data_IF_682589231285
#
_entry.id   IF_682589231285
#
_cell.length_a   1.000
_cell.length_b   1.000
_cell.length_c   1.000
_cell.angle_alpha   90.00
_cell.angle_beta   90.00
_cell.angle_gamma   90.00
#
_symmetry.space_group_name_H-M   'P 1'
#
loop_
_entity.id
_entity.type
_entity.pdbx_description
1 polymer ?
2 non-polymer ?
3 non-polymer ?
4 water ?
#
# COMPACT_ATOMS: atom_id res chain seq x y z
N UNK A 1 -29.53 -1.33 -8.63
CA UNK A 1 -28.73 -2.25 -7.84
C UNK A 1 -27.29 -2.29 -8.31
N UNK A 2 -27.00 -3.26 -9.21
CA UNK A 2 -25.66 -3.37 -9.81
C UNK A 2 -25.51 -2.30 -10.91
N UNK A 3 -26.64 -1.65 -11.34
CA UNK A 3 -26.70 -0.61 -12.37
C UNK A 3 -25.79 0.59 -12.07
N UNK A 4 -25.95 1.19 -10.87
CA UNK A 4 -25.17 2.35 -10.40
C UNK A 4 -23.76 1.91 -10.21
N UNK A 5 -23.55 0.73 -9.58
CA UNK A 5 -22.20 0.12 -9.36
C UNK A 5 -21.46 -0.09 -10.67
N UNK A 6 -22.12 -0.62 -11.70
CA UNK A 6 -21.53 -0.85 -13.03
C UNK A 6 -21.10 0.46 -13.70
N UNK A 7 -21.96 1.50 -13.65
CA UNK A 7 -21.76 2.85 -14.19
C UNK A 7 -20.57 3.48 -13.51
N UNK A 8 -20.45 3.31 -12.18
CA UNK A 8 -19.32 3.80 -11.37
C UNK A 8 -18.03 3.11 -11.88
N UNK A 9 -18.01 1.76 -11.87
CA UNK A 9 -16.87 0.99 -12.35
C UNK A 9 -16.49 1.35 -13.77
N UNK A 10 -17.48 1.64 -14.64
CA UNK A 10 -17.22 2.04 -16.02
C UNK A 10 -16.59 3.45 -16.10
N UNK A 11 -17.04 4.44 -15.30
CA UNK A 11 -16.43 5.78 -15.32
C UNK A 11 -14.99 5.73 -14.79
N UNK A 12 -14.77 4.96 -13.72
CA UNK A 12 -13.46 4.79 -13.13
C UNK A 12 -12.50 4.18 -14.16
N UNK A 13 -12.98 3.19 -14.94
CA UNK A 13 -12.19 2.56 -16.01
C UNK A 13 -11.82 3.60 -17.05
N UNK A 14 -12.80 4.36 -17.55
CA UNK A 14 -12.59 5.39 -18.56
C UNK A 14 -11.63 6.51 -18.10
N UNK A 15 -11.70 6.92 -16.80
CA UNK A 15 -10.79 7.94 -16.27
C UNK A 15 -9.36 7.40 -16.12
N UNK A 16 -9.24 6.10 -15.80
CA UNK A 16 -7.96 5.40 -15.65
C UNK A 16 -7.30 5.17 -17.04
N UNK A 17 -8.08 4.68 -18.04
CA UNK A 17 -7.63 4.34 -19.40
C UNK A 17 -7.40 5.53 -20.36
N UNK A 18 -7.92 6.71 -20.02
CA UNK A 18 -7.80 7.88 -20.87
C UNK A 18 -6.34 8.29 -21.07
N UNK A 19 -6.05 8.90 -22.23
CA UNK A 19 -4.72 9.41 -22.58
C UNK A 19 -4.24 10.49 -21.58
N UNK A 20 -2.96 10.39 -21.12
CA UNK A 20 -2.32 11.37 -20.26
C UNK A 20 -0.81 11.26 -20.42
N UNK A 21 -0.12 12.41 -20.32
CA UNK A 21 1.33 12.55 -20.42
C UNK A 21 1.93 12.47 -19.00
N UNK A 22 1.05 12.42 -17.97
CA UNK A 22 1.35 12.35 -16.54
C UNK A 22 2.47 11.35 -16.24
N UNK A 23 2.25 10.06 -16.59
CA UNK A 23 3.18 8.95 -16.40
C UNK A 23 4.51 9.18 -17.08
N UNK A 24 4.50 9.91 -18.21
CA UNK A 24 5.68 10.27 -18.97
C UNK A 24 6.52 11.26 -18.21
N UNK A 25 5.89 12.27 -17.60
CA UNK A 25 6.57 13.27 -16.77
C UNK A 25 7.19 12.57 -15.58
N UNK A 26 6.41 11.70 -14.91
CA UNK A 26 6.83 10.92 -13.75
C UNK A 26 8.01 9.99 -14.04
N UNK A 27 7.95 9.21 -15.16
CA UNK A 27 9.02 8.28 -15.56
C UNK A 27 10.37 9.00 -15.70
N UNK A 28 10.38 10.14 -16.41
CA UNK A 28 11.58 10.94 -16.65
C UNK A 28 12.22 11.48 -15.38
N UNK A 29 11.36 11.98 -14.45
CA UNK A 29 11.81 12.50 -13.15
C UNK A 29 12.47 11.39 -12.32
N UNK A 30 11.80 10.22 -12.19
CA UNK A 30 12.27 9.05 -11.43
C UNK A 30 13.60 8.50 -11.96
N UNK A 31 13.70 8.27 -13.31
CA UNK A 31 14.89 7.74 -14.00
C UNK A 31 16.09 8.61 -13.70
N UNK A 32 15.83 9.93 -13.56
CA UNK A 32 16.83 10.94 -13.27
C UNK A 32 17.27 10.81 -11.84
N UNK A 33 16.33 10.64 -10.91
CA UNK A 33 16.67 10.47 -9.51
C UNK A 33 17.54 9.23 -9.31
N UNK A 34 17.10 8.08 -9.89
CA UNK A 34 17.76 6.77 -9.81
C UNK A 34 19.21 6.77 -10.28
N UNK A 35 19.51 7.49 -11.38
CA UNK A 35 20.87 7.59 -11.94
C UNK A 35 21.82 8.42 -11.06
N UNK A 36 21.26 9.37 -10.31
CA UNK A 36 22.00 10.19 -9.36
C UNK A 36 22.26 9.41 -8.10
N UNK A 37 21.22 8.77 -7.57
CA UNK A 37 21.31 7.98 -6.34
C UNK A 37 22.31 6.79 -6.47
N UNK A 38 22.36 6.15 -7.66
CA UNK A 38 23.25 5.02 -7.95
C UNK A 38 24.76 5.36 -7.90
N UNK A 39 25.19 6.60 -8.25
CA UNK A 39 26.63 6.89 -8.17
C UNK A 39 27.03 7.41 -6.75
N UNK A 40 26.23 7.02 -5.72
CA UNK A 40 26.43 7.31 -4.30
C UNK A 40 26.71 6.01 -3.55
N UNK A 41 27.72 6.03 -2.64
CA UNK A 41 28.17 4.89 -1.82
C UNK A 41 27.05 4.11 -1.12
N UNK A 42 26.11 4.84 -0.49
CA UNK A 42 25.01 4.28 0.26
C UNK A 42 23.89 3.72 -0.58
N UNK A 43 23.65 4.29 -1.78
CA UNK A 43 22.50 3.93 -2.62
C UNK A 43 22.84 3.32 -4.00
N UNK A 44 24.05 2.75 -4.20
CA UNK A 44 24.46 2.13 -5.47
C UNK A 44 23.49 1.02 -5.96
N UNK A 45 22.90 0.30 -5.02
CA UNK A 45 21.95 -0.78 -5.30
C UNK A 45 20.50 -0.37 -5.25
N UNK A 46 20.18 0.96 -5.30
CA UNK A 46 18.78 1.44 -5.30
C UNK A 46 18.14 1.13 -6.65
N UNK A 47 16.87 0.75 -6.60
CA UNK A 47 16.10 0.46 -7.81
C UNK A 47 14.62 0.60 -7.57
N UNK A 48 13.85 0.76 -8.64
CA UNK A 48 12.40 0.83 -8.61
C UNK A 48 11.87 -0.56 -8.18
N UNK A 49 10.87 -0.61 -7.27
CA UNK A 49 10.32 -1.87 -6.76
C UNK A 49 9.85 -2.78 -7.87
N UNK A 50 8.84 -2.33 -8.63
CA UNK A 50 8.30 -3.06 -9.78
C UNK A 50 8.83 -2.35 -11.04
N UNK A 51 9.82 -2.97 -11.72
CA UNK A 51 10.45 -2.41 -12.93
C UNK A 51 9.47 -2.49 -14.10
N UNK A 52 8.93 -1.34 -14.47
CA UNK A 52 7.93 -1.19 -15.51
C UNK A 52 6.70 -0.46 -15.01
N UNK A 53 6.55 -0.38 -13.67
CA UNK A 53 5.45 0.31 -13.00
C UNK A 53 5.91 1.59 -12.28
N UNK A 54 5.45 2.74 -12.83
CA UNK A 54 5.66 4.11 -12.35
C UNK A 54 4.25 4.61 -11.97
N UNK A 55 3.27 4.37 -12.87
CA UNK A 55 1.85 4.70 -12.76
C UNK A 55 1.11 3.83 -11.71
N UNK A 56 1.70 3.69 -10.49
CA UNK A 56 1.12 2.94 -9.37
C UNK A 56 0.22 3.87 -8.55
N UNK A 57 -1.13 3.71 -8.71
CA UNK A 57 -2.15 4.55 -8.10
C UNK A 57 -2.85 3.92 -6.89
N UNK A 58 -2.52 4.42 -5.67
CA UNK A 58 -3.11 4.02 -4.39
C UNK A 58 -4.60 4.49 -4.38
N UNK A 59 -4.86 5.73 -4.84
CA UNK A 59 -6.20 6.31 -4.97
C UNK A 59 -6.80 5.91 -6.32
N UNK A 60 -8.03 5.38 -6.29
CA UNK A 60 -8.77 4.90 -7.46
C UNK A 60 -9.33 6.06 -8.32
N UNK A 61 -9.46 7.30 -7.76
CA UNK A 61 -10.00 8.43 -8.52
C UNK A 61 -8.98 9.56 -8.78
N UNK A 62 -7.74 9.44 -8.28
CA UNK A 62 -6.71 10.45 -8.46
C UNK A 62 -5.71 10.07 -9.55
N UNK A 63 -5.92 10.47 -10.83
CA UNK A 63 -4.95 10.11 -11.87
C UNK A 63 -3.69 10.99 -11.89
N UNK A 64 -3.63 12.01 -11.02
CA UNK A 64 -2.47 12.90 -10.96
C UNK A 64 -1.57 12.64 -9.75
N UNK A 65 -1.95 11.67 -8.90
CA UNK A 65 -1.16 11.32 -7.72
C UNK A 65 -0.56 9.97 -7.95
N UNK A 66 0.78 9.88 -7.84
CA UNK A 66 1.55 8.68 -8.07
C UNK A 66 2.25 8.29 -6.82
N UNK A 67 2.50 7.00 -6.68
CA UNK A 67 3.14 6.42 -5.52
C UNK A 67 4.27 5.55 -6.03
N UNK A 68 5.53 5.88 -5.70
CA UNK A 68 6.63 5.06 -6.21
C UNK A 68 7.49 4.56 -5.06
N UNK A 69 8.08 3.37 -5.24
CA UNK A 69 8.93 2.81 -4.22
C UNK A 69 10.32 2.50 -4.74
N UNK A 70 11.32 3.00 -4.02
CA UNK A 70 12.72 2.74 -4.33
C UNK A 70 13.22 1.76 -3.31
N UNK A 71 13.58 0.55 -3.73
CA UNK A 71 14.09 -0.44 -2.80
C UNK A 71 15.63 -0.55 -2.84
N UNK A 72 16.20 -0.92 -1.71
CA UNK A 72 17.62 -1.05 -1.52
C UNK A 72 17.85 -2.41 -0.85
N UNK A 73 18.54 -3.33 -1.53
CA UNK A 73 18.84 -4.67 -1.02
C UNK A 73 19.75 -4.55 0.20
N UNK A 74 19.30 -5.11 1.33
CA UNK A 74 20.06 -5.09 2.58
C UNK A 74 20.46 -6.53 2.97
N UNK A 75 21.65 -6.99 2.51
CA UNK A 75 22.08 -8.36 2.85
C UNK A 75 22.55 -8.46 4.29
N UNK A 76 22.48 -9.67 4.88
CA UNK A 76 22.92 -9.97 6.26
C UNK A 76 22.14 -9.20 7.35
N UNK A 77 20.93 -8.67 7.02
CA UNK A 77 20.04 -7.90 7.91
C UNK A 77 19.60 -8.71 9.15
N UNK A 78 19.63 -8.06 10.33
CA UNK A 78 19.23 -8.65 11.60
C UNK A 78 18.06 -7.79 12.13
N UNK A 79 16.88 -8.40 12.36
CA UNK A 79 15.70 -7.65 12.82
C UNK A 79 15.40 -7.96 14.24
N UNK A 80 15.01 -6.90 14.98
CA UNK A 80 14.65 -7.02 16.39
C UNK A 80 13.32 -6.29 16.57
N UNK A 81 12.26 -7.04 16.90
CA UNK A 81 10.92 -6.50 17.13
C UNK A 81 10.96 -5.41 18.17
N UNK A 82 10.37 -4.25 17.85
CA UNK A 82 10.32 -3.15 18.80
C UNK A 82 9.02 -3.17 19.64
N UNK A 83 9.14 -3.14 20.98
CA UNK A 83 8.05 -3.01 21.97
C UNK A 83 6.79 -3.89 21.73
N UNK A 84 7.01 -5.15 21.33
CA UNK A 84 5.97 -6.13 21.01
C UNK A 84 4.93 -5.60 19.98
N UNK A 85 5.37 -4.80 18.99
CA UNK A 85 4.47 -4.17 18.00
C UNK A 85 4.07 -5.09 16.86
N UNK A 86 4.80 -6.21 16.70
CA UNK A 86 4.59 -7.20 15.65
C UNK A 86 5.00 -6.70 14.25
N UNK A 87 4.77 -5.40 13.94
CA UNK A 87 5.06 -4.82 12.61
C UNK A 87 6.23 -3.82 12.56
N UNK A 88 6.71 -3.28 13.73
CA UNK A 88 7.84 -2.30 13.77
C UNK A 88 9.07 -2.98 14.27
N UNK A 89 10.23 -2.73 13.60
CA UNK A 89 11.52 -3.39 13.85
C UNK A 89 12.75 -2.52 13.84
N UNK A 90 13.73 -2.89 14.67
CA UNK A 90 15.05 -2.27 14.62
C UNK A 90 15.78 -3.03 13.51
N UNK A 91 16.61 -2.32 12.72
CA UNK A 91 17.43 -2.95 11.70
C UNK A 91 18.86 -2.96 12.18
N UNK A 92 19.45 -4.15 12.29
CA UNK A 92 20.83 -4.38 12.73
C UNK A 92 21.51 -5.20 11.62
N UNK A 93 22.80 -5.47 11.78
CA UNK A 93 23.58 -6.23 10.81
C UNK A 93 24.36 -7.37 11.45
N UNK A 94 24.46 -8.51 10.74
CA UNK A 94 25.24 -9.68 11.15
C UNK A 94 26.75 -9.33 11.05
N UNK A 95 27.11 -8.58 9.99
CA UNK A 95 28.41 -7.99 9.62
C UNK A 95 29.66 -8.89 9.62
N UNK A 96 30.38 -8.82 8.49
CA UNK A 96 31.70 -9.39 8.17
C UNK A 96 32.47 -8.27 7.43
N UNK A 97 31.95 -7.64 6.32
CA UNK A 97 32.67 -6.49 5.73
C UNK A 97 32.07 -5.22 6.36
N UNK A 98 32.19 -5.09 7.71
CA UNK A 98 31.65 -4.04 8.61
C UNK A 98 31.61 -2.62 8.01
N UNK A 99 32.55 -2.29 7.09
CA UNK A 99 32.59 -1.03 6.34
C UNK A 99 31.61 -1.17 5.13
N UNK A 100 30.42 -1.77 5.41
CA UNK A 100 29.30 -2.05 4.50
C UNK A 100 28.71 -0.75 3.93
N UNK A 101 28.03 -0.78 2.75
CA UNK A 101 27.50 0.47 2.17
C UNK A 101 26.63 1.36 3.06
N UNK A 102 26.00 0.78 4.10
CA UNK A 102 25.12 1.54 4.99
C UNK A 102 25.72 1.90 6.35
N UNK A 103 26.98 1.47 6.59
CA UNK A 103 27.73 1.76 7.82
C UNK A 103 27.65 3.23 8.25
N UNK A 104 27.56 4.15 7.26
CA UNK A 104 27.47 5.60 7.49
C UNK A 104 26.22 6.02 8.30
N UNK A 105 25.14 5.19 8.27
CA UNK A 105 23.91 5.50 8.98
C UNK A 105 23.79 4.80 10.37
N UNK A 106 24.73 3.90 10.73
CA UNK A 106 24.75 3.20 12.02
C UNK A 106 24.91 4.13 13.22
N UNK A 107 23.97 4.01 14.17
CA UNK A 107 23.98 4.66 15.48
C UNK A 107 24.10 3.46 16.41
N UNK A 108 25.34 3.05 16.65
CA UNK A 108 25.65 1.84 17.40
C UNK A 108 25.55 0.67 16.44
N UNK A 109 24.87 -0.41 16.85
CA UNK A 109 24.62 -1.56 15.97
C UNK A 109 23.33 -1.35 15.21
N UNK A 110 22.59 -0.26 15.54
CA UNK A 110 21.28 0.11 14.97
C UNK A 110 21.37 1.00 13.71
N UNK A 111 20.69 0.57 12.65
CA UNK A 111 20.56 1.33 11.41
C UNK A 111 19.54 2.47 11.57
N UNK A 112 20.02 3.73 11.55
CA UNK A 112 19.17 4.89 11.69
C UNK A 112 18.46 5.14 10.40
N UNK A 113 17.12 5.19 10.48
CA UNK A 113 16.23 5.51 9.39
C UNK A 113 16.40 7.00 9.11
N UNK A 114 16.36 7.83 10.17
CA UNK A 114 16.48 9.29 10.11
C UNK A 114 17.73 9.75 9.34
N UNK A 115 18.88 9.12 9.62
CA UNK A 115 20.16 9.42 8.96
C UNK A 115 20.16 8.99 7.48
N UNK A 116 19.46 7.88 7.17
CA UNK A 116 19.36 7.36 5.80
C UNK A 116 18.40 8.19 4.96
N UNK A 117 17.31 8.67 5.59
CA UNK A 117 16.32 9.50 4.94
C UNK A 117 16.87 10.88 4.67
N UNK A 118 17.77 11.38 5.57
CA UNK A 118 18.40 12.68 5.43
C UNK A 118 19.30 12.74 4.20
N UNK A 119 20.17 11.73 4.01
CA UNK A 119 21.09 11.57 2.89
C UNK A 119 20.30 11.47 1.59
N UNK A 120 19.27 10.59 1.57
CA UNK A 120 18.34 10.35 0.47
C UNK A 120 17.61 11.62 0.06
N UNK A 121 17.02 12.35 1.04
CA UNK A 121 16.33 13.61 0.75
C UNK A 121 17.30 14.63 0.14
N UNK A 122 18.54 14.72 0.69
CA UNK A 122 19.58 15.64 0.25
C UNK A 122 19.97 15.40 -1.22
N UNK A 123 20.27 14.13 -1.60
CA UNK A 123 20.64 13.78 -2.98
C UNK A 123 19.48 14.13 -3.94
N UNK A 124 18.23 13.91 -3.49
CA UNK A 124 17.03 14.17 -4.27
C UNK A 124 16.85 15.68 -4.43
N UNK A 125 17.15 16.45 -3.37
CA UNK A 125 17.10 17.92 -3.37
C UNK A 125 18.09 18.46 -4.40
N UNK A 126 19.32 17.87 -4.44
CA UNK A 126 20.41 18.20 -5.35
C UNK A 126 20.02 17.92 -6.81
N UNK A 127 19.33 16.80 -7.09
CA UNK A 127 18.89 16.46 -8.45
C UNK A 127 17.69 17.30 -8.95
N UNK A 128 16.74 17.65 -8.05
CA UNK A 128 15.56 18.47 -8.36
C UNK A 128 15.92 19.80 -9.05
N UNK A 129 16.94 20.52 -8.51
CA UNK A 129 17.45 21.80 -9.00
C UNK A 129 18.09 21.65 -10.38
N UNK A 130 19.00 20.64 -10.51
CA UNK A 130 19.74 20.27 -11.72
C UNK A 130 18.84 20.00 -12.95
N UNK A 131 17.53 19.73 -12.72
CA UNK A 131 16.55 19.50 -13.79
C UNK A 131 16.23 20.84 -14.48
N UNK A 132 16.47 20.90 -15.81
CA UNK A 132 16.21 22.07 -16.67
C UNK A 132 14.94 21.85 -17.51
N UNK A 133 14.49 20.59 -17.61
CA UNK A 133 13.34 20.14 -18.39
C UNK A 133 11.97 20.61 -17.82
N UNK A 134 11.52 20.02 -16.69
CA UNK A 134 10.21 20.29 -16.07
C UNK A 134 10.27 20.93 -14.66
N UNK A 135 9.16 21.61 -14.28
CA UNK A 135 8.97 22.29 -12.98
C UNK A 135 8.70 21.26 -11.86
N UNK A 136 9.74 20.93 -11.08
CA UNK A 136 9.70 19.97 -9.97
C UNK A 136 10.09 20.67 -8.65
N UNK A 137 9.20 20.61 -7.63
CA UNK A 137 9.44 21.18 -6.30
C UNK A 137 9.31 20.07 -5.23
N UNK A 138 10.29 19.99 -4.30
CA UNK A 138 10.32 19.00 -3.22
C UNK A 138 9.53 19.43 -1.97
N UNK A 139 8.28 18.92 -1.85
CA UNK A 139 7.38 19.18 -0.72
C UNK A 139 7.79 18.28 0.45
N UNK A 140 8.13 18.88 1.59
CA UNK A 140 8.49 18.10 2.77
C UNK A 140 7.46 18.25 3.88
N UNK A 141 6.97 17.11 4.39
CA UNK A 141 5.99 17.01 5.48
C UNK A 141 6.48 15.95 6.48
N UNK A 142 5.98 16.01 7.73
CA UNK A 142 6.36 15.06 8.78
C UNK A 142 5.86 13.65 8.46
N UNK A 143 6.80 12.82 8.02
CA UNK A 143 6.56 11.44 7.66
C UNK A 143 7.82 10.77 7.14
N UNK A 144 8.16 9.64 7.76
CA UNK A 144 9.30 8.81 7.38
C UNK A 144 9.04 8.11 6.06
N UNK A 145 7.77 7.69 5.84
CA UNK A 145 7.33 7.03 4.61
C UNK A 145 5.86 7.44 4.29
N UNK A 146 5.57 8.14 3.15
CA UNK A 146 6.47 8.58 2.07
C UNK A 146 7.55 9.55 2.55
N UNK A 147 8.80 9.23 2.22
CA UNK A 147 9.98 10.01 2.58
C UNK A 147 9.99 11.35 1.88
N UNK A 148 9.57 11.34 0.61
CA UNK A 148 9.56 12.52 -0.25
C UNK A 148 8.22 12.65 -0.98
N UNK A 149 7.79 13.88 -1.25
CA UNK A 149 6.68 14.21 -2.11
C UNK A 149 7.18 15.23 -3.14
N UNK A 150 7.05 14.89 -4.43
CA UNK A 150 7.44 15.77 -5.53
C UNK A 150 6.20 16.29 -6.18
N UNK A 151 6.28 17.50 -6.70
CA UNK A 151 5.16 18.10 -7.44
C UNK A 151 5.66 18.60 -8.80
N UNK A 152 5.36 17.80 -9.84
CA UNK A 152 5.69 18.06 -11.23
C UNK A 152 4.54 18.87 -11.81
N UNK A 153 4.84 20.09 -12.30
CA UNK A 153 3.90 21.07 -12.85
C UNK A 153 2.70 21.27 -11.89
N UNK A 154 1.46 21.12 -12.39
CA UNK A 154 0.26 21.26 -11.59
C UNK A 154 -0.46 19.92 -11.52
N UNK A 155 -0.92 19.57 -10.29
CA UNK A 155 -1.66 18.34 -9.92
C UNK A 155 -0.80 17.07 -9.91
N UNK A 156 0.22 16.97 -10.80
CA UNK A 156 1.06 15.77 -10.83
C UNK A 156 1.97 15.73 -9.59
N UNK A 157 1.56 14.94 -8.59
CA UNK A 157 2.32 14.74 -7.36
C UNK A 157 2.85 13.31 -7.35
N UNK A 158 4.05 13.08 -6.81
CA UNK A 158 4.68 11.74 -6.75
C UNK A 158 5.19 11.52 -5.35
N UNK A 159 4.69 10.44 -4.65
CA UNK A 159 5.14 10.06 -3.30
C UNK A 159 6.27 9.07 -3.44
N UNK A 160 7.40 9.33 -2.81
CA UNK A 160 8.53 8.39 -2.93
C UNK A 160 8.86 7.77 -1.58
N UNK A 161 8.78 6.44 -1.51
CA UNK A 161 9.11 5.69 -0.32
C UNK A 161 10.40 4.92 -0.60
N UNK A 162 11.35 5.00 0.33
CA UNK A 162 12.61 4.27 0.27
C UNK A 162 12.32 3.04 1.08
N UNK A 163 12.63 1.86 0.55
CA UNK A 163 12.35 0.62 1.27
C UNK A 163 13.56 -0.31 1.27
N UNK A 164 13.84 -0.93 2.42
CA UNK A 164 14.93 -1.89 2.46
C UNK A 164 14.34 -3.20 2.02
N UNK A 165 15.11 -4.03 1.35
CA UNK A 165 14.58 -5.32 0.90
C UNK A 165 15.36 -6.40 1.60
N UNK A 166 14.65 -7.41 2.11
CA UNK A 166 15.31 -8.52 2.78
C UNK A 166 14.92 -9.78 2.07
N UNK A 167 15.90 -10.64 1.78
CA UNK A 167 15.63 -11.85 1.01
C UNK A 167 15.55 -13.06 1.94
N UNK A 168 15.64 -12.82 3.27
CA UNK A 168 15.53 -13.85 4.30
C UNK A 168 14.06 -14.17 4.60
N UNK A 169 13.85 -15.28 5.33
CA UNK A 169 12.54 -15.76 5.76
C UNK A 169 11.78 -14.64 6.50
N UNK A 170 10.46 -14.60 6.33
CA UNK A 170 9.61 -13.54 6.88
C UNK A 170 9.63 -13.59 8.42
N UNK A 171 9.49 -12.43 9.10
CA UNK A 171 9.58 -12.42 10.57
C UNK A 171 8.52 -13.27 11.24
N UNK A 172 8.78 -13.78 12.45
CA UNK A 172 7.87 -14.66 13.21
C UNK A 172 6.44 -14.12 13.35
N UNK A 173 6.27 -12.80 13.38
CA UNK A 173 4.95 -12.13 13.52
C UNK A 173 3.99 -12.48 12.34
N UNK A 174 4.53 -12.93 11.18
CA UNK A 174 3.81 -13.30 9.96
C UNK A 174 3.43 -14.81 9.91
N UNK A 175 4.04 -15.64 10.78
CA UNK A 175 3.87 -17.10 10.80
C UNK A 175 2.43 -17.60 10.59
N UNK A 176 1.44 -16.95 11.23
CA UNK A 176 0.01 -17.34 11.11
C UNK A 176 -0.78 -16.46 10.12
N UNK A 177 -0.09 -15.55 9.44
CA UNK A 177 -0.72 -14.65 8.49
C UNK A 177 -0.91 -15.25 7.11
N UNK A 178 -1.43 -14.47 6.18
CA UNK A 178 -1.63 -14.89 4.79
C UNK A 178 -2.42 -16.23 4.74
N UNK A 179 -3.58 -16.26 5.39
CA UNK A 179 -4.38 -17.51 5.46
C UNK A 179 -5.16 -17.75 4.14
N UNK A 180 -4.41 -18.04 3.10
CA UNK A 180 -4.93 -18.22 1.74
C UNK A 180 -5.05 -19.71 1.36
N UNK A 181 -4.68 -20.64 2.30
CA UNK A 181 -4.59 -22.09 2.05
C UNK A 181 -5.85 -22.73 1.46
N UNK A 182 -7.03 -22.27 1.85
CA UNK A 182 -8.30 -22.83 1.35
C UNK A 182 -8.87 -22.03 0.18
N UNK A 183 -8.12 -21.04 -0.31
CA UNK A 183 -8.55 -20.22 -1.42
C UNK A 183 -7.53 -20.35 -2.59
N UNK A 184 -6.28 -19.91 -2.35
CA UNK A 184 -5.21 -19.90 -3.34
C UNK A 184 -4.34 -21.18 -3.30
N UNK A 185 -4.44 -21.98 -2.21
CA UNK A 185 -3.74 -23.23 -1.90
C UNK A 185 -2.58 -23.01 -0.97
N UNK A 186 -2.18 -24.06 -0.25
CA UNK A 186 -1.04 -24.14 0.67
C UNK A 186 0.27 -24.00 -0.08
N UNK A 187 0.36 -24.58 -1.30
CA UNK A 187 1.58 -24.45 -2.12
C UNK A 187 1.76 -23.02 -2.64
N UNK A 188 0.69 -22.27 -2.84
CA UNK A 188 0.84 -20.86 -3.23
C UNK A 188 1.35 -20.05 -2.04
N UNK A 189 0.81 -20.29 -0.84
CA UNK A 189 1.30 -19.66 0.39
C UNK A 189 2.83 -19.88 0.56
N UNK A 190 3.32 -21.15 0.45
CA UNK A 190 4.75 -21.45 0.58
C UNK A 190 5.58 -20.71 -0.47
N UNK A 191 5.05 -20.58 -1.71
CA UNK A 191 5.76 -19.89 -2.77
C UNK A 191 5.86 -18.40 -2.52
N UNK A 192 4.77 -17.75 -2.05
CA UNK A 192 4.78 -16.30 -1.79
C UNK A 192 5.66 -15.98 -0.58
N UNK A 193 5.63 -16.87 0.41
CA UNK A 193 6.42 -16.72 1.63
C UNK A 193 7.91 -16.91 1.41
N UNK A 194 8.33 -17.36 0.20
CA UNK A 194 9.77 -17.51 -0.15
C UNK A 194 10.28 -16.26 -0.86
N UNK A 195 9.36 -15.33 -1.15
CA UNK A 195 9.63 -14.04 -1.79
C UNK A 195 10.22 -13.05 -0.79
N UNK A 196 10.94 -11.99 -1.24
CA UNK A 196 11.47 -11.02 -0.25
C UNK A 196 10.36 -10.20 0.44
N UNK A 197 10.70 -9.49 1.52
CA UNK A 197 9.80 -8.57 2.22
C UNK A 197 10.55 -7.23 2.30
N UNK A 198 9.82 -6.13 2.53
CA UNK A 198 10.33 -4.76 2.54
C UNK A 198 10.12 -4.14 3.88
N UNK A 199 11.01 -3.21 4.26
CA UNK A 199 10.91 -2.49 5.53
C UNK A 199 10.91 -1.02 5.19
N UNK A 200 9.89 -0.30 5.61
CA UNK A 200 9.79 1.14 5.30
C UNK A 200 10.01 1.95 6.58
N UNK A 201 10.72 3.09 6.54
CA UNK A 201 10.95 3.83 7.78
C UNK A 201 9.62 4.34 8.33
N UNK A 202 9.28 4.00 9.60
CA UNK A 202 7.98 4.37 10.15
C UNK A 202 7.97 4.28 11.68
N UNK A 203 7.26 5.22 12.35
CA UNK A 203 7.04 5.23 13.81
C UNK A 203 5.65 4.66 14.13
N UNK A 204 5.46 4.02 15.33
CA UNK A 204 4.18 3.39 15.74
C UNK A 204 3.13 4.37 16.25
N UNK A 211 10.15 9.19 19.50
CA UNK A 211 10.25 8.73 18.13
C UNK A 211 11.53 7.92 17.86
N UNK A 212 11.38 6.59 17.82
CA UNK A 212 12.45 5.61 17.61
C UNK A 212 12.87 5.43 16.13
N UNK A 213 14.01 4.75 15.90
CA UNK A 213 14.57 4.46 14.57
C UNK A 213 14.07 3.09 14.11
N UNK A 214 12.76 3.01 13.85
CA UNK A 214 12.05 1.79 13.51
C UNK A 214 11.56 1.72 12.07
N UNK A 215 11.38 0.48 11.59
CA UNK A 215 10.94 0.18 10.23
C UNK A 215 9.70 -0.69 10.29
N UNK A 216 8.75 -0.49 9.38
CA UNK A 216 7.51 -1.24 9.34
C UNK A 216 7.53 -2.23 8.21
N UNK A 217 7.05 -3.49 8.47
CA UNK A 217 7.00 -4.54 7.43
C UNK A 217 6.08 -4.11 6.30
N UNK A 218 6.42 -4.50 5.05
CA UNK A 218 5.59 -4.14 3.93
C UNK A 218 5.51 -5.29 2.95
N UNK A 219 4.30 -5.68 2.57
CA UNK A 219 4.03 -6.80 1.68
C UNK A 219 3.13 -6.40 0.52
N UNK A 220 3.14 -5.14 0.11
CA UNK A 220 2.24 -4.69 -0.97
C UNK A 220 2.50 -5.37 -2.29
N UNK A 221 3.74 -5.87 -2.52
CA UNK A 221 4.09 -6.65 -3.71
C UNK A 221 3.41 -8.03 -3.72
N UNK A 222 3.15 -8.64 -2.53
CA UNK A 222 2.45 -9.93 -2.40
C UNK A 222 0.97 -9.68 -2.71
N UNK A 223 0.42 -8.57 -2.16
CA UNK A 223 -0.94 -8.13 -2.47
C UNK A 223 -1.16 -7.94 -3.95
N UNK A 224 -0.21 -7.28 -4.62
CA UNK A 224 -0.29 -7.08 -6.08
C UNK A 224 -0.29 -8.42 -6.86
N UNK A 225 0.49 -9.40 -6.41
CA UNK A 225 0.59 -10.70 -7.09
C UNK A 225 -0.75 -11.47 -6.92
N UNK A 226 -1.26 -11.50 -5.69
CA UNK A 226 -2.55 -12.16 -5.38
C UNK A 226 -3.65 -11.63 -6.27
N UNK A 227 -3.82 -10.30 -6.34
CA UNK A 227 -4.86 -9.66 -7.15
C UNK A 227 -4.78 -9.98 -8.62
N UNK A 228 -3.61 -10.30 -9.14
CA UNK A 228 -3.50 -10.66 -10.57
C UNK A 228 -3.62 -12.18 -10.83
N UNK A 229 -3.88 -12.99 -9.77
CA UNK A 229 -4.03 -14.47 -9.83
C UNK A 229 -4.76 -14.81 -8.53
N UNK A 230 -6.03 -14.39 -8.48
CA UNK A 230 -6.91 -14.33 -7.31
C UNK A 230 -7.97 -15.42 -7.23
N UNK A 231 -8.12 -16.26 -8.23
CA UNK A 231 -9.16 -17.27 -8.20
C UNK A 231 -8.80 -18.57 -7.47
N UNK A 232 -9.83 -19.35 -7.15
CA UNK A 232 -9.65 -20.69 -6.62
C UNK A 232 -9.25 -21.56 -7.83
N UNK A 233 -9.88 -21.29 -9.00
CA UNK A 233 -9.55 -21.94 -10.28
C UNK A 233 -8.42 -21.16 -10.89
N UNK A 234 -7.51 -21.85 -11.55
CA UNK A 234 -6.37 -21.20 -12.18
C UNK A 234 -6.82 -20.36 -13.38
N UNK A 235 -8.00 -20.66 -13.93
CA UNK A 235 -8.48 -19.96 -15.11
C UNK A 235 -9.35 -18.71 -14.79
N UNK A 236 -9.60 -18.39 -13.50
CA UNK A 236 -10.46 -17.25 -13.11
C UNK A 236 -10.13 -15.97 -13.91
N UNK A 237 -11.15 -15.35 -14.54
CA UNK A 237 -11.13 -14.09 -15.34
C UNK A 237 -10.38 -14.19 -16.65
N UNK A 238 -9.94 -15.41 -17.06
CA UNK A 238 -9.30 -15.63 -18.36
C UNK A 238 -10.33 -15.65 -19.46
N UNK A 239 -11.58 -15.92 -19.08
CA UNK A 239 -12.75 -15.86 -19.94
C UNK A 239 -13.37 -14.48 -19.58
N UNK A 240 -12.93 -13.42 -20.31
CA UNK A 240 -13.33 -12.01 -20.14
C UNK A 240 -14.84 -11.74 -20.25
N UNK A 241 -15.61 -12.71 -20.80
CA UNK A 241 -17.06 -12.64 -20.92
C UNK A 241 -17.71 -13.12 -19.62
N UNK A 242 -16.93 -13.79 -18.74
CA UNK A 242 -17.39 -14.34 -17.47
C UNK A 242 -16.35 -14.20 -16.33
N UNK A 243 -15.93 -12.97 -16.05
CA UNK A 243 -15.00 -12.69 -14.97
C UNK A 243 -15.72 -12.85 -13.61
N UNK A 244 -14.96 -12.77 -12.53
CA UNK A 244 -15.47 -12.71 -11.16
C UNK A 244 -15.52 -11.20 -10.82
N UNK A 245 -16.15 -10.83 -9.72
CA UNK A 245 -16.27 -9.40 -9.40
C UNK A 245 -15.36 -8.97 -8.24
N UNK A 246 -14.30 -9.77 -7.93
CA UNK A 246 -13.35 -9.51 -6.85
C UNK A 246 -12.74 -8.10 -7.00
N UNK A 247 -12.00 -7.84 -8.10
CA UNK A 247 -11.37 -6.54 -8.35
C UNK A 247 -12.34 -5.37 -8.34
N UNK A 248 -13.56 -5.58 -8.83
CA UNK A 248 -14.61 -4.57 -8.85
C UNK A 248 -15.03 -4.21 -7.42
N UNK A 249 -15.27 -5.23 -6.56
CA UNK A 249 -15.64 -5.01 -5.15
C UNK A 249 -14.54 -4.23 -4.43
N UNK A 250 -13.28 -4.56 -4.69
CA UNK A 250 -12.18 -3.80 -4.12
C UNK A 250 -12.21 -2.35 -4.57
N UNK A 251 -12.43 -2.08 -5.88
CA UNK A 251 -12.46 -0.72 -6.41
C UNK A 251 -13.57 0.07 -5.77
N UNK A 252 -14.77 -0.53 -5.71
CA UNK A 252 -15.92 0.09 -5.08
C UNK A 252 -15.70 0.39 -3.59
N UNK A 253 -14.99 -0.48 -2.86
CA UNK A 253 -14.72 -0.23 -1.44
C UNK A 253 -13.74 0.94 -1.33
N UNK A 254 -12.79 1.00 -2.27
CA UNK A 254 -11.85 2.10 -2.22
C UNK A 254 -12.49 3.44 -2.53
N UNK A 255 -13.38 3.50 -3.59
CA UNK A 255 -14.04 4.73 -4.01
C UNK A 255 -15.02 5.23 -2.98
N UNK A 256 -15.73 4.29 -2.31
CA UNK A 256 -16.65 4.60 -1.22
C UNK A 256 -15.93 5.41 -0.16
N UNK A 257 -14.81 4.89 0.36
CA UNK A 257 -13.98 5.55 1.38
C UNK A 257 -13.38 6.84 0.88
N UNK A 258 -12.83 6.86 -0.37
CA UNK A 258 -12.27 8.06 -0.99
C UNK A 258 -13.27 9.23 -1.00
N UNK A 259 -14.48 8.97 -1.53
CA UNK A 259 -15.61 9.92 -1.60
C UNK A 259 -16.07 10.41 -0.20
N UNK A 260 -16.12 9.51 0.81
CA UNK A 260 -16.50 9.89 2.18
C UNK A 260 -15.45 10.76 2.83
N UNK A 261 -14.17 10.45 2.58
CA UNK A 261 -13.06 11.27 3.07
C UNK A 261 -13.15 12.65 2.44
N UNK A 262 -13.30 12.77 1.09
CA UNK A 262 -13.45 14.06 0.39
C UNK A 262 -14.58 14.88 0.97
N UNK A 263 -15.76 14.28 1.17
CA UNK A 263 -16.94 14.94 1.75
C UNK A 263 -16.66 15.48 3.17
N UNK A 264 -15.97 14.67 4.00
CA UNK A 264 -15.67 15.06 5.38
C UNK A 264 -14.22 15.47 5.64
N UNK A 265 -13.56 16.14 4.66
CA UNK A 265 -12.17 16.60 4.80
C UNK A 265 -12.01 17.73 5.84
N UNK A 266 -13.03 18.61 5.97
CA UNK A 266 -13.05 19.73 6.92
C UNK A 266 -13.13 19.20 8.35
N UNK A 267 -13.93 18.13 8.55
CA UNK A 267 -14.04 17.44 9.83
C UNK A 267 -12.74 16.63 9.87
N UNK A 268 -12.25 16.24 11.05
CA UNK A 268 -10.98 15.50 11.09
C UNK A 268 -11.18 14.00 11.39
N UNK A 269 -12.43 13.55 11.40
CA UNK A 269 -12.88 12.24 11.83
C UNK A 269 -12.44 11.09 10.96
N UNK A 270 -12.30 11.28 9.63
CA UNK A 270 -11.90 10.15 8.77
C UNK A 270 -10.44 10.21 8.31
N UNK A 271 -9.69 11.19 8.80
CA UNK A 271 -8.28 11.43 8.50
C UNK A 271 -7.37 10.18 8.63
N UNK A 272 -7.61 9.33 9.65
CA UNK A 272 -6.77 8.15 9.88
C UNK A 272 -7.15 6.93 9.02
N UNK A 273 -8.34 6.93 8.37
CA UNK A 273 -8.66 5.81 7.50
C UNK A 273 -7.95 5.94 6.16
N UNK A 274 -7.65 4.80 5.53
CA UNK A 274 -6.98 4.80 4.25
C UNK A 274 -7.44 3.60 3.44
N UNK A 275 -7.14 3.57 2.11
CA UNK A 275 -7.49 2.41 1.29
C UNK A 275 -6.91 1.13 1.87
N UNK A 276 -5.85 1.24 2.69
CA UNK A 276 -5.22 0.07 3.31
C UNK A 276 -6.17 -0.70 4.23
N UNK A 277 -7.06 0.01 4.89
CA UNK A 277 -8.01 -0.59 5.81
C UNK A 277 -9.09 -1.37 5.02
N UNK A 278 -9.57 -0.77 3.95
CA UNK A 278 -10.60 -1.29 3.07
C UNK A 278 -10.07 -2.51 2.25
N UNK A 279 -8.81 -2.43 1.81
CA UNK A 279 -8.07 -3.45 1.06
C UNK A 279 -7.87 -4.69 1.92
N UNK A 280 -7.39 -4.52 3.18
CA UNK A 280 -7.22 -5.59 4.16
C UNK A 280 -8.57 -6.26 4.43
N UNK A 281 -9.62 -5.48 4.68
CA UNK A 281 -10.95 -6.04 4.92
C UNK A 281 -11.39 -6.88 3.75
N UNK A 282 -11.15 -6.41 2.51
CA UNK A 282 -11.51 -7.13 1.30
C UNK A 282 -10.76 -8.48 1.21
N UNK A 283 -9.47 -8.55 1.62
CA UNK A 283 -8.71 -9.80 1.58
C UNK A 283 -9.25 -10.79 2.58
N UNK A 284 -9.82 -10.29 3.70
CA UNK A 284 -10.44 -11.13 4.74
C UNK A 284 -11.78 -11.74 4.23
N UNK A 285 -12.50 -11.02 3.35
CA UNK A 285 -13.74 -11.50 2.73
C UNK A 285 -13.37 -12.56 1.64
N UNK A 286 -12.20 -12.44 1.00
CA UNK A 286 -11.71 -13.41 0.01
C UNK A 286 -11.45 -14.77 0.60
N UNK A 287 -10.84 -14.80 1.79
CA UNK A 287 -10.56 -15.98 2.62
C UNK A 287 -11.90 -16.55 3.11
N UNK A 288 -12.81 -15.67 3.55
CA UNK A 288 -14.14 -16.03 4.04
C UNK A 288 -14.97 -16.69 2.94
N UNK A 289 -14.88 -16.15 1.70
CA UNK A 289 -15.60 -16.59 0.50
C UNK A 289 -14.57 -17.09 -0.54
N UNK A 290 -13.97 -18.30 -0.37
CA UNK A 290 -12.88 -18.74 -1.28
C UNK A 290 -13.20 -19.16 -2.70
N UNK A 291 -14.46 -19.45 -2.98
CA UNK A 291 -14.93 -19.99 -4.24
C UNK A 291 -15.28 -18.91 -5.24
N UNK A 292 -14.88 -19.12 -6.50
CA UNK A 292 -15.17 -18.20 -7.58
C UNK A 292 -16.69 -17.99 -7.81
N UNK A 293 -17.54 -18.99 -7.47
CA UNK A 293 -19.02 -18.93 -7.56
C UNK A 293 -19.61 -17.92 -6.56
N UNK A 294 -18.78 -17.51 -5.56
CA UNK A 294 -19.16 -16.57 -4.51
C UNK A 294 -18.84 -15.16 -4.96
N UNK A 295 -18.33 -15.03 -6.18
CA UNK A 295 -17.88 -13.75 -6.75
C UNK A 295 -18.31 -13.61 -8.20
N UNK A 296 -19.52 -14.04 -8.54
CA UNK A 296 -20.03 -13.94 -9.90
C UNK A 296 -20.27 -12.51 -10.34
N UNK A 297 -19.89 -12.19 -11.60
CA UNK A 297 -20.10 -10.86 -12.20
C UNK A 297 -21.56 -10.42 -12.05
N UNK A 298 -22.51 -11.40 -12.19
CA UNK A 298 -23.97 -11.22 -12.00
C UNK A 298 -24.34 -10.75 -10.57
N UNK A 299 -23.56 -11.21 -9.56
CA UNK A 299 -23.81 -10.90 -8.15
C UNK A 299 -23.00 -9.72 -7.59
N UNK A 300 -22.54 -8.80 -8.47
CA UNK A 300 -21.78 -7.61 -8.08
C UNK A 300 -22.34 -6.91 -6.86
N UNK A 301 -23.64 -6.59 -6.89
CA UNK A 301 -24.34 -5.91 -5.81
C UNK A 301 -24.28 -6.60 -4.47
N UNK A 302 -24.52 -7.92 -4.48
CA UNK A 302 -24.54 -8.78 -3.29
C UNK A 302 -23.13 -8.92 -2.74
N UNK A 303 -22.15 -9.15 -3.60
CA UNK A 303 -20.75 -9.29 -3.26
C UNK A 303 -20.21 -8.02 -2.64
N UNK A 304 -20.62 -6.86 -3.19
CA UNK A 304 -20.21 -5.56 -2.67
C UNK A 304 -20.79 -5.33 -1.29
N UNK A 305 -22.03 -5.81 -1.08
CA UNK A 305 -22.69 -5.71 0.22
C UNK A 305 -22.00 -6.57 1.28
N UNK A 306 -21.53 -7.78 0.91
CA UNK A 306 -20.73 -8.69 1.74
C UNK A 306 -19.48 -7.96 2.26
N UNK A 307 -18.82 -7.14 1.39
CA UNK A 307 -17.64 -6.39 1.77
C UNK A 307 -18.01 -5.25 2.69
N UNK A 308 -19.11 -4.51 2.34
CA UNK A 308 -19.56 -3.37 3.13
C UNK A 308 -19.87 -3.83 4.54
N UNK A 309 -20.73 -4.86 4.68
CA UNK A 309 -21.14 -5.47 5.96
C UNK A 309 -19.92 -5.95 6.81
N UNK A 310 -18.96 -6.65 6.21
CA UNK A 310 -17.75 -7.11 6.91
C UNK A 310 -16.93 -5.91 7.43
N UNK A 311 -16.69 -4.87 6.57
CA UNK A 311 -15.98 -3.66 6.99
C UNK A 311 -16.71 -2.95 8.14
N UNK A 312 -18.06 -2.92 8.06
CA UNK A 312 -18.91 -2.35 9.09
C UNK A 312 -18.79 -3.13 10.38
N UNK A 313 -18.68 -4.47 10.28
CA UNK A 313 -18.53 -5.35 11.45
C UNK A 313 -17.22 -5.00 12.14
N UNK A 314 -16.16 -4.76 11.35
CA UNK A 314 -14.81 -4.40 11.76
C UNK A 314 -14.74 -3.09 12.57
N UNK A 315 -15.35 -2.03 12.03
CA UNK A 315 -15.39 -0.71 12.68
C UNK A 315 -16.12 -0.83 14.00
N UNK A 316 -17.28 -1.55 14.01
CA UNK A 316 -18.16 -1.73 15.16
C UNK A 316 -17.50 -2.53 16.28
N UNK A 317 -16.79 -3.62 15.95
CA UNK A 317 -16.09 -4.50 16.89
C UNK A 317 -14.68 -3.97 17.24
N UNK A 318 -14.21 -2.97 16.47
CA UNK A 318 -12.89 -2.33 16.57
C UNK A 318 -11.78 -3.33 16.34
N UNK A 319 -12.01 -4.23 15.37
CA UNK A 319 -11.06 -5.27 15.00
C UNK A 319 -10.93 -5.44 13.51
N UNK A 320 -9.69 -5.20 13.01
CA UNK A 320 -9.29 -5.41 11.63
C UNK A 320 -7.84 -5.81 11.67
N UNK A 321 -7.58 -7.12 11.59
CA UNK A 321 -6.25 -7.68 11.67
C UNK A 321 -5.53 -7.35 10.40
N UNK A 322 -4.22 -7.13 10.53
CA UNK A 322 -3.40 -6.99 9.35
C UNK A 322 -3.43 -8.40 8.69
N UNK A 323 -3.57 -8.44 7.37
CA UNK A 323 -3.69 -9.67 6.61
C UNK A 323 -2.46 -10.56 6.70
N UNK A 324 -1.29 -9.96 6.96
CA UNK A 324 -0.02 -10.68 7.06
C UNK A 324 0.48 -10.86 8.49
N UNK A 325 0.03 -10.00 9.44
CA UNK A 325 0.47 -9.99 10.84
C UNK A 325 -0.80 -10.04 11.69
N UNK A 326 -1.29 -11.25 11.99
CA UNK A 326 -2.60 -11.36 12.67
C UNK A 326 -2.74 -10.60 13.98
N UNK A 327 -1.65 -10.47 14.77
CA UNK A 327 -1.76 -9.76 16.04
C UNK A 327 -1.63 -8.24 15.90
N UNK A 328 -1.48 -7.71 14.67
CA UNK A 328 -1.49 -6.27 14.44
C UNK A 328 -2.94 -5.87 14.15
N UNK A 329 -3.56 -5.12 15.09
CA UNK A 329 -4.95 -4.68 14.95
C UNK A 329 -5.04 -3.22 14.41
N UNK A 330 -5.37 -3.10 13.14
CA UNK A 330 -5.47 -1.81 12.45
C UNK A 330 -6.48 -0.86 13.08
N UNK A 331 -7.50 -1.43 13.74
CA UNK A 331 -8.62 -0.74 14.38
C UNK A 331 -8.46 -0.60 15.90
N UNK A 332 -7.23 -0.74 16.44
CA UNK A 332 -7.07 -0.56 17.89
C UNK A 332 -7.41 0.87 18.27
N UNK A 333 -7.94 1.06 19.51
CA UNK A 333 -8.34 2.38 20.01
C UNK A 333 -7.15 3.35 20.12
N UNK A 334 -5.91 2.81 20.25
CA UNK A 334 -4.67 3.60 20.31
C UNK A 334 -4.29 4.05 18.88
N UNK A 335 -4.71 3.31 17.87
CA UNK A 335 -4.42 3.74 16.50
C UNK A 335 -5.50 4.71 16.00
N UNK A 336 -6.78 4.34 16.17
CA UNK A 336 -7.94 5.10 15.74
C UNK A 336 -8.95 5.09 16.91
N UNK A 337 -9.30 6.27 17.45
CA UNK A 337 -10.22 6.35 18.58
C UNK A 337 -11.69 5.97 18.19
N UNK A 338 -12.47 5.47 19.17
CA UNK A 338 -13.84 4.99 18.98
C UNK A 338 -14.73 5.99 18.25
N UNK A 339 -14.77 7.27 18.68
CA UNK A 339 -15.63 8.28 18.03
C UNK A 339 -15.38 8.36 16.49
N UNK A 340 -14.10 8.37 16.02
CA UNK A 340 -13.75 8.38 14.58
C UNK A 340 -14.37 7.19 13.83
N UNK A 341 -14.31 6.00 14.48
CA UNK A 341 -14.86 4.74 13.96
C UNK A 341 -16.38 4.81 13.91
N UNK A 342 -17.01 5.37 14.96
CA UNK A 342 -18.48 5.50 15.01
C UNK A 342 -18.95 6.46 13.92
N UNK A 343 -18.19 7.55 13.72
CA UNK A 343 -18.44 8.49 12.64
C UNK A 343 -18.44 7.76 11.25
N UNK A 344 -17.45 6.90 10.98
CA UNK A 344 -17.37 6.16 9.71
C UNK A 344 -18.51 5.16 9.53
N UNK A 345 -18.83 4.37 10.57
CA UNK A 345 -19.95 3.42 10.59
C UNK A 345 -21.25 4.15 10.20
N UNK A 346 -21.54 5.29 10.87
CA UNK A 346 -22.71 6.13 10.61
C UNK A 346 -22.71 6.61 9.16
N UNK A 347 -21.62 7.21 8.67
CA UNK A 347 -21.56 7.63 7.27
C UNK A 347 -21.77 6.48 6.26
N UNK A 348 -21.14 5.30 6.49
CA UNK A 348 -21.29 4.15 5.58
C UNK A 348 -22.74 3.59 5.64
N UNK A 349 -23.31 3.45 6.86
CA UNK A 349 -24.69 2.95 7.03
C UNK A 349 -25.69 3.81 6.29
N UNK A 350 -25.49 5.16 6.33
CA UNK A 350 -26.30 6.13 5.60
C UNK A 350 -26.14 5.89 4.09
N UNK A 351 -24.90 5.63 3.63
CA UNK A 351 -24.64 5.36 2.21
C UNK A 351 -25.40 4.14 1.69
N UNK A 352 -25.27 2.99 2.37
CA UNK A 352 -25.96 1.73 2.07
C UNK A 352 -27.49 1.91 2.03
N UNK A 353 -28.06 2.57 3.06
CA UNK A 353 -29.50 2.83 3.20
C UNK A 353 -30.07 3.90 2.23
N UNK A 354 -29.20 4.64 1.49
CA UNK A 354 -29.64 5.66 0.52
C UNK A 354 -29.14 5.39 -0.91
N UNK A 355 -28.82 4.11 -1.22
CA UNK A 355 -28.31 3.65 -2.52
C UNK A 355 -27.05 4.40 -2.96
N UNK A 356 -26.05 4.40 -2.05
CA UNK A 356 -24.72 4.99 -2.12
C UNK A 356 -24.70 6.35 -2.87
N UNK A 357 -25.27 7.43 -2.29
CA UNK A 357 -25.24 8.73 -2.99
C UNK A 357 -23.85 9.25 -3.36
N UNK A 358 -22.78 8.72 -2.75
CA UNK A 358 -21.40 9.15 -3.09
C UNK A 358 -21.00 8.72 -4.52
N UNK A 359 -21.78 7.81 -5.14
CA UNK A 359 -21.60 7.34 -6.51
C UNK A 359 -22.65 8.02 -7.46
N UNK A 360 -23.10 9.26 -7.17
CA UNK A 360 -24.11 9.97 -7.96
C UNK A 360 -23.60 10.50 -9.32
X LIG B 1 -11.49 -13.54 -11.13
X LIG C 1 1.34 -1.63 7.15
X LIG C 1 1.86 -3.11 8.91
X LIG C 1 0.91 -2.55 9.73
X LIG C 1 -1.32 1.69 6.18
X LIG C 1 -2.98 2.49 7.96
X LIG C 1 2.09 -2.69 7.64
X LIG C 1 -0.37 0.70 6.16
X LIG C 1 -0.43 0.10 7.43
X LIG C 1 -1.68 2.65 5.12
X LIG C 1 0.36 -1.03 7.94
X LIG C 1 0.16 -1.50 9.24
X LIG C 1 2.59 -4.15 9.39
X LIG C 1 -1.91 1.65 7.42
X LIG C 1 -1.38 0.67 8.19
X LIG C 1 -2.43 3.61 5.57
X LIG C 1 -1.32 2.56 3.97
#
# INVERSE_FOLDING_TARGET
GASKLRAVLEKLKLSRDDISTAAGMVKGVVDHLLLRLKCDSAFRGVGLLNTGSYYEHVKISAPNEFDVMFKLEVPRIQLEEYSNTRAYYFVKFKRNPKENPLSQFLEGEILSASKMLSKFRKIIKEEINDIKDTDVIMKRKRGGSPAVTLLISEKISVDITLALESKSSWPASTQEGLRIQNWLSAKVRKQLRLKPFYLVPKHAKEGNGFQEETWRLSFSHIEKEILNNHGKSKTCCENKEEKCCRKDCLKLMKYLLEQLKERFKDKKHLDKFSSYHVKTAFFHVCTQNPQDSQWDRKDLGLCFDNCVTYFLQCLRTEKLENYFIPEFNLFSSNLIDKRSKEFLTKQIEYERNNEFPVFDEF
ZN ZN
YMI C10 C13 C15 C1 C12 C14 C3 C5 C6 C7 C9 F16 N2 N4 O11 O8
#
